data_IF_397290487156
#
_entry.id   IF_397290487156
#
_cell.length_a   1.000
_cell.length_b   1.000
_cell.length_c   1.000
_cell.angle_alpha   90.00
_cell.angle_beta   90.00
_cell.angle_gamma   90.00
#
_symmetry.space_group_name_H-M   'P 1'
#
loop_
_entity.id
_entity.type
_entity.pdbx_description
1 polymer ?
#
# COMPACT_ATOMS: atom_id res chain seq x y z
N UNK A 1 11.98 -0.92 -12.28
CA UNK A 1 12.60 -2.16 -12.38
C UNK A 1 12.55 -2.98 -13.89
N UNK A 2 11.21 -2.79 -14.13
CA UNK A 2 11.14 -3.26 -15.98
C UNK A 2 12.13 -2.74 -17.04
N UNK A 3 12.02 -1.42 -16.53
CA UNK A 3 13.17 -0.55 -17.65
C UNK A 3 14.59 -0.55 -17.40
N UNK A 4 15.12 -0.98 -16.11
CA UNK A 4 16.11 -1.48 -15.84
C UNK A 4 16.58 -3.07 -15.93
N UNK A 5 15.63 -3.86 -16.37
CA UNK A 5 15.79 -5.12 -16.96
C UNK A 5 15.96 -5.35 -18.31
N UNK A 6 15.16 -4.18 -18.78
CA UNK A 6 15.16 -4.20 -20.57
C UNK A 6 16.49 -3.18 -20.98
N UNK A 7 17.51 -3.21 -20.16
CA UNK A 7 18.63 -1.97 -20.56
C UNK A 7 18.55 -0.57 -20.99
N UNK A 8 17.30 -0.53 -20.84
CA UNK A 8 16.61 1.31 -21.29
C UNK A 8 17.46 2.16 -20.25
N UNK A 9 17.59 3.57 -20.69
CA UNK A 9 18.36 4.42 -20.01
C UNK A 9 17.09 4.64 -19.32
N UNK A 10 17.06 5.26 -17.88
CA UNK A 10 16.01 5.89 -17.09
C UNK A 10 16.09 6.52 -16.39
N UNK A 11 15.83 7.75 -15.76
CA UNK A 11 15.93 8.82 -15.10
C UNK A 11 14.21 8.41 -14.05
N UNK A 12 15.10 8.55 -12.48
CA UNK A 12 13.95 8.13 -11.85
C UNK A 12 14.00 9.36 -10.27
N UNK A 13 12.56 9.79 -10.64
CA UNK A 13 12.53 11.08 -9.90
C UNK A 13 11.58 10.56 -8.36
N UNK A 14 11.77 10.50 -7.12
CA UNK A 14 11.50 10.82 -6.33
C UNK A 14 10.61 11.61 -5.46
N UNK A 15 9.45 11.41 -5.48
CA UNK A 15 8.82 12.41 -4.85
C UNK A 15 9.78 12.85 -3.20
N UNK A 16 9.72 12.50 -2.76
CA UNK A 16 11.16 12.92 -1.30
C UNK A 16 11.77 13.95 -1.64
N UNK A 17 12.58 13.92 -2.74
CA UNK A 17 14.00 14.90 -3.15
C UNK A 17 12.88 15.88 -3.73
N UNK A 18 11.78 16.13 -4.00
CA UNK A 18 10.62 17.53 -4.07
C UNK A 18 10.23 17.91 -2.99
N UNK A 19 10.56 17.49 -2.09
CA UNK A 19 9.66 18.08 -0.71
C UNK A 19 7.74 18.05 -1.11
N UNK A 20 7.83 16.68 -1.27
CA UNK A 20 6.17 16.00 -1.38
C UNK A 20 6.86 15.31 -0.16
N UNK A 21 5.63 15.30 0.82
CA UNK A 21 5.70 14.40 1.91
C UNK A 21 5.40 12.92 1.74
N UNK A 22 5.77 12.17 2.18
CA UNK A 22 4.69 10.22 2.10
C UNK A 22 3.28 10.29 2.76
N UNK A 23 2.70 9.90 2.00
CA UNK A 23 1.33 9.26 1.85
C UNK A 23 1.14 7.82 1.97
N UNK A 24 0.22 6.54 2.30
CA UNK A 24 0.49 5.59 2.30
C UNK A 24 -0.13 5.18 0.88
N UNK A 25 0.40 4.64 0.36
CA UNK A 25 -0.08 4.38 -1.32
C UNK A 25 1.07 2.51 -1.60
N UNK A 26 -0.05 1.78 -2.03
CA UNK A 26 -1.55 1.59 -2.12
C UNK A 26 -2.26 1.55 -0.73
N UNK A 27 -3.59 1.61 -1.05
CA UNK A 27 -4.09 1.62 0.21
C UNK A 27 -5.54 0.67 -0.11
N UNK A 28 -6.06 0.04 1.54
CA UNK A 28 -7.20 -0.57 0.92
C UNK A 28 -8.40 0.22 0.94
N UNK A 29 -9.15 0.22 0.50
CA UNK A 29 -10.88 1.53 0.63
C UNK A 29 -12.07 0.82 0.50
N UNK A 30 -12.85 0.97 1.56
CA UNK A 30 -14.38 0.39 2.23
C UNK A 30 -15.28 1.77 1.51
N UNK A 31 -16.40 1.45 1.54
CA UNK A 31 -17.53 2.64 1.32
C UNK A 31 -18.07 2.94 2.90
N UNK A 32 -17.48 3.92 3.53
CA UNK A 32 -17.92 4.19 5.25
C UNK A 32 -19.29 4.23 5.16
N UNK A 33 -20.17 4.04 4.00
CA UNK A 33 -21.71 4.25 4.72
C UNK A 33 -21.90 2.19 5.09
N UNK A 34 -20.81 1.68 4.68
CA UNK A 34 -21.42 0.34 4.45
C UNK A 34 -20.57 -0.25 6.15
N UNK A 35 -19.36 0.55 6.56
CA UNK A 35 -18.42 -0.06 7.72
C UNK A 35 -19.10 -0.59 8.94
N UNK A 36 -20.70 0.10 9.68
CA UNK A 36 -21.07 -0.67 10.34
C UNK A 36 -21.92 -1.62 10.04
N UNK A 37 -22.59 -1.28 9.04
CA UNK A 37 -23.44 -2.74 8.66
C UNK A 37 -22.64 -4.22 7.85
N UNK A 38 -21.27 -4.00 7.86
CA UNK A 38 -20.37 -4.85 7.31
C UNK A 38 -19.28 -5.20 7.96
N UNK A 39 -19.27 -4.76 9.20
CA UNK A 39 -18.18 -4.61 9.96
C UNK A 39 -17.27 -6.14 10.16
N UNK A 40 -18.16 -6.79 10.35
CA UNK A 40 -17.97 -8.66 10.72
C UNK A 40 -17.07 -9.11 9.27
N UNK A 41 -17.62 -8.23 8.21
CA UNK A 41 -17.57 -9.32 6.69
C UNK A 41 -15.62 -8.50 6.06
N UNK A 42 -15.59 -7.16 6.92
CA UNK A 42 -14.36 -6.44 6.61
C UNK A 42 -13.29 -6.73 7.79
N UNK A 43 -13.67 -7.24 8.73
CA UNK A 43 -12.57 -7.59 9.94
C UNK A 43 -12.40 -8.79 9.14
N UNK A 44 -13.54 -9.93 8.96
CA UNK A 44 -12.39 -10.87 8.55
C UNK A 44 -11.61 -10.50 7.02
N UNK A 45 -12.44 -10.37 6.18
CA UNK A 45 -11.44 -9.86 5.17
C UNK A 45 -9.79 -9.35 5.04
N UNK A 46 -10.02 -8.31 6.54
CA UNK A 46 -8.51 -7.70 7.20
C UNK A 46 -7.62 -8.70 6.91
N UNK A 47 -8.42 -9.85 8.20
CA UNK A 47 -7.65 -11.07 9.04
C UNK A 47 -7.21 -11.81 7.80
N UNK A 48 -7.67 -12.17 7.18
CA UNK A 48 -7.48 -13.15 6.23
C UNK A 48 -6.46 -12.37 5.11
N UNK A 49 -6.61 -11.71 4.38
CA UNK A 49 -5.44 -10.29 4.02
C UNK A 49 -3.87 -10.07 4.83
N UNK A 50 -4.16 -9.63 5.97
CA UNK A 50 -3.15 -9.63 6.86
C UNK A 50 -2.39 -11.35 6.79
N UNK A 51 -2.93 -12.05 7.16
CA UNK A 51 -2.52 -13.51 6.94
C UNK A 51 -1.52 -13.38 5.40
N UNK A 52 -2.09 -13.18 4.34
CA UNK A 52 -1.55 -12.99 2.82
C UNK A 52 -0.49 -12.71 2.92
N UNK A 53 -0.32 -11.45 3.42
CA UNK A 53 0.76 -10.22 3.67
C UNK A 53 2.12 -10.83 4.72
N UNK A 54 1.47 -11.92 5.48
CA UNK A 54 2.49 -12.50 6.46
C UNK A 54 3.44 -13.57 6.19
N UNK A 55 2.15 -14.42 5.50
CA UNK A 55 2.52 -15.78 4.54
C UNK A 55 3.70 -14.97 3.20
N UNK A 56 3.43 -14.18 2.92
CA UNK A 56 4.52 -13.90 1.74
C UNK A 56 6.12 -13.30 2.23
N UNK A 57 5.72 -12.90 3.59
CA UNK A 57 6.88 -13.23 4.03
C UNK A 57 8.25 -14.40 4.57
N UNK A 58 7.09 -15.21 5.20
CA UNK A 58 7.67 -16.64 5.57
C UNK A 58 7.81 -17.27 4.42
N UNK A 59 7.39 -17.50 3.38
CA UNK A 59 7.03 -18.21 1.97
C UNK A 59 7.41 -17.42 0.49
N UNK A 60 8.54 -16.65 0.70
CA UNK A 60 8.29 -15.42 -0.83
C UNK A 60 8.75 -16.43 -2.03
N UNK A 61 9.28 -17.75 -1.89
CA UNK A 61 8.95 -18.07 -3.26
C UNK A 61 7.77 -18.84 -4.00
N UNK A 62 7.15 -19.48 -2.70
CA UNK A 62 5.60 -20.13 -2.99
C UNK A 62 4.84 -18.67 -3.17
N UNK A 63 5.12 -17.63 -2.59
CA UNK A 63 3.95 -16.44 -2.80
C UNK A 63 4.37 -15.76 -4.95
N UNK A 64 5.77 -15.70 -4.50
CA UNK A 64 5.78 -15.28 -5.66
C UNK A 64 5.35 -16.56 -7.00
N UNK A 65 5.30 -18.11 -6.82
CA UNK A 65 5.17 -18.97 -7.17
C UNK A 65 3.44 -18.51 -8.04
N UNK A 66 2.72 -18.58 -6.65
CA UNK A 66 1.34 -18.16 -6.99
C UNK A 66 0.83 -16.59 -7.56
N UNK A 67 1.55 -15.67 -7.49
CA UNK A 67 1.23 -14.34 -8.22
C UNK A 67 1.92 -14.60 -9.87
N UNK A 68 2.84 -15.70 -10.31
CA UNK A 68 3.45 -16.00 -11.15
C UNK A 68 2.32 -16.64 -12.05
N UNK A 69 1.29 -17.68 -11.82
CA UNK A 69 0.44 -18.32 -12.14
C UNK A 69 -0.88 -16.95 -12.48
N UNK A 70 -0.57 -16.03 -12.02
CA UNK A 70 -2.04 -15.28 -12.26
C UNK A 70 -1.66 -13.83 -13.18
N UNK A 71 -0.35 -13.98 -13.47
CA UNK A 71 0.10 -12.61 -14.09
C UNK A 71 -0.41 -13.12 -15.57
N UNK A 72 -0.71 -12.01 -16.55
CA UNK A 72 -1.22 -11.83 -17.22
C UNK A 72 -0.22 -12.22 -18.26
N UNK A 73 0.13 -12.44 -19.57
CA UNK A 73 1.33 -12.88 -20.49
C UNK A 73 1.81 -11.78 -20.83
N UNK A 74 1.73 -11.04 -20.97
CA UNK A 74 2.16 -9.03 -21.78
C UNK A 74 2.74 -8.67 -20.18
N UNK A 75 2.86 -9.13 -18.98
CA UNK A 75 3.42 -9.05 -17.51
C UNK A 75 4.38 -10.06 -17.27
N UNK A 76 4.55 -10.97 -17.83
CA UNK A 76 5.31 -12.22 -17.06
C UNK A 76 7.04 -11.90 -17.30
N UNK A 77 7.24 -10.93 -17.87
CA UNK A 77 8.68 -10.36 -17.89
C UNK A 77 8.99 -9.61 -16.56
N UNK A 78 7.98 -9.21 -15.79
CA UNK A 78 8.37 -8.71 -14.60
C UNK A 78 9.00 -9.85 -13.28
N UNK A 79 10.02 -9.30 -13.01
CA UNK A 79 10.86 -10.24 -11.94
C UNK A 79 10.32 -10.00 -10.20
N UNK A 80 8.81 -10.80 -10.38
CA UNK A 80 8.54 -10.84 -8.75
C UNK A 80 8.94 -11.39 -7.93
N UNK A 81 10.51 -11.89 -7.99
CA UNK A 81 11.03 -12.23 -6.65
C UNK A 81 11.69 -11.01 -6.56
N UNK A 82 12.65 -10.20 -6.98
CA UNK A 82 12.60 -8.86 -6.88
C UNK A 82 12.04 -7.93 -6.71
N UNK A 83 10.57 -7.71 -7.31
CA UNK A 83 9.43 -7.53 -6.70
C UNK A 83 9.04 -7.51 -5.38
N UNK A 84 8.91 -8.59 -4.76
CA UNK A 84 8.37 -8.51 -3.72
C UNK A 84 9.87 -8.50 -2.78
N UNK A 85 10.82 -8.75 -2.52
CA UNK A 85 11.89 -8.27 -2.00
C UNK A 85 12.38 -6.64 -1.70
N UNK A 86 11.96 -6.25 -2.83
CA UNK A 86 11.66 -4.63 -2.39
C UNK A 86 10.43 -4.34 -1.43
N UNK A 87 9.06 -4.84 -1.80
CA UNK A 87 8.27 -4.72 -0.72
C UNK A 87 8.06 -5.28 0.34
N UNK A 88 8.69 -6.63 0.88
CA UNK A 88 8.71 -7.01 2.24
C UNK A 88 8.58 -5.96 3.53
N UNK A 89 9.28 -4.65 3.42
CA UNK A 89 9.78 -4.20 4.50
C UNK A 89 8.38 -3.49 4.70
N UNK A 90 7.44 -3.02 3.56
CA UNK A 90 6.41 -2.07 3.75
C UNK A 90 5.28 -3.02 4.06
N UNK A 91 5.41 -4.67 4.39
CA UNK A 91 4.36 -5.22 4.74
C UNK A 91 4.41 -5.38 6.29
N UNK A 92 4.81 -4.61 7.17
CA UNK A 92 5.02 -4.75 8.40
C UNK A 92 5.06 -6.34 9.08
N UNK A 93 4.71 -5.85 10.47
CA UNK A 93 4.54 -7.91 11.15
C UNK A 93 2.90 -8.04 11.52
N UNK A 94 2.90 -9.22 12.62
CA UNK A 94 1.88 -9.17 13.02
C UNK A 94 0.65 -8.18 13.44
N UNK A 95 1.48 -7.23 14.13
CA UNK A 95 0.76 -6.37 15.22
C UNK A 95 0.66 -4.93 14.31
N UNK A 96 1.43 -4.41 13.25
CA UNK A 96 1.86 -3.68 12.66
C UNK A 96 1.17 -3.78 11.53
N UNK A 97 0.75 -4.82 10.81
CA UNK A 97 0.11 -4.93 9.57
C UNK A 97 -1.08 -3.82 9.09
N UNK A 98 -0.71 -3.38 7.97
CA UNK A 98 -2.21 -2.55 7.90
C UNK A 98 -2.59 -1.29 8.45
N UNK A 99 -1.92 -1.00 9.70
CA UNK A 99 -1.24 0.43 10.54
C UNK A 99 -1.53 1.19 10.15
N UNK A 100 -2.10 2.28 9.98
CA UNK A 100 -2.01 3.94 9.47
C UNK A 100 -1.79 4.52 10.67
N UNK A 101 -1.09 5.37 10.26
CA UNK A 101 -0.38 6.51 11.21
C UNK A 101 -1.27 7.82 11.45
N UNK A 102 -1.90 8.49 12.48
CA UNK A 102 -2.63 9.77 11.72
C UNK A 102 -2.12 10.97 11.26
N UNK A 103 -1.01 10.94 12.06
CA UNK A 103 0.11 12.16 12.51
C UNK A 103 0.74 12.18 10.38
N UNK A 104 0.96 10.81 10.11
CA UNK A 104 1.79 10.97 8.55
C UNK A 104 0.83 11.55 7.54
N UNK A 105 -0.60 10.85 7.44
CA UNK A 105 -1.78 11.43 6.96
C UNK A 105 -2.36 12.91 7.38
N UNK A 106 -2.37 13.28 8.66
CA UNK A 106 -2.18 14.80 8.73
C UNK A 106 -1.20 15.70 8.22
N UNK A 107 -0.17 15.50 8.20
CA UNK A 107 1.31 16.14 7.37
C UNK A 107 0.85 16.05 5.97
N UNK A 108 0.29 14.86 5.60
CA UNK A 108 0.48 15.27 4.05
C UNK A 108 -0.77 16.27 3.42
N UNK A 109 -2.20 16.02 4.00
CA UNK A 109 -3.42 16.75 3.84
C UNK A 109 -2.78 18.29 4.01
N UNK A 110 -2.29 18.68 5.31
CA UNK A 110 -1.63 20.06 5.82
C UNK A 110 -0.97 20.45 4.64
N UNK A 111 0.29 19.83 4.14
CA UNK A 111 0.92 19.75 2.56
C UNK A 111 0.02 20.21 1.26
N UNK A 112 -1.20 19.55 1.07
CA UNK A 112 -1.68 19.18 0.29
C UNK A 112 -2.76 20.69 0.35
N UNK A 113 -2.98 21.41 1.74
CA UNK A 113 -3.62 22.49 1.36
C UNK A 113 -3.10 23.67 1.87
N UNK A 114 -1.74 23.22 1.93
CA UNK A 114 -0.32 24.64 1.85
C UNK A 114 -0.15 25.12 0.77
N UNK A 115 -0.56 23.87 -0.76
CA UNK A 115 0.20 24.22 -1.66
C UNK A 115 -1.19 24.82 -2.37
N UNK A 116 -2.41 24.77 -1.97
CA UNK A 116 -3.26 25.00 -2.71
C UNK A 116 -3.75 23.78 -3.55
N UNK A 117 -3.59 22.82 -3.70
CA UNK A 117 -3.47 21.37 -3.99
C UNK A 117 -5.07 21.37 -3.44
N UNK A 118 -5.25 21.63 -2.56
CA UNK A 118 -6.90 21.28 -2.24
C UNK A 118 -7.66 22.64 -1.08
N UNK A 119 -8.70 22.75 -1.55
CA UNK A 119 -9.23 24.15 -1.48
C UNK A 119 -9.87 24.39 0.25
N UNK A 120 -10.13 23.42 0.97
CA UNK A 120 -10.00 23.20 2.42
C UNK A 120 -9.61 22.25 3.24
N UNK A 121 -9.01 22.30 4.52
CA UNK A 121 -8.67 21.30 5.19
C UNK A 121 -9.02 20.30 5.45
N UNK A 122 -8.61 18.86 5.38
CA UNK A 122 -9.05 18.23 5.23
C UNK A 122 -9.10 17.16 6.91
N UNK A 123 -9.91 16.56 7.68
CA UNK A 123 -9.45 15.91 9.05
C UNK A 123 -8.78 14.36 8.54
N UNK A 124 -7.98 14.03 8.73
CA UNK A 124 -7.17 12.78 8.76
C UNK A 124 -8.31 11.54 9.43
N UNK A 125 -9.14 12.26 10.36
CA UNK A 125 -10.04 10.96 10.89
C UNK A 125 -10.94 10.71 10.37
N UNK A 126 -11.57 11.68 9.55
CA UNK A 126 -12.50 11.39 7.99
C UNK A 126 -12.32 10.38 7.22
N UNK A 127 -11.15 10.15 7.30
CA UNK A 127 -11.02 9.50 5.86
C UNK A 127 -9.39 8.30 6.22
N UNK A 128 -9.86 7.77 7.27
CA UNK A 128 -9.23 6.49 7.80
C UNK A 128 -9.82 5.77 8.83
N UNK A 129 -9.39 4.56 9.05
CA UNK A 129 -9.72 3.93 10.37
C UNK A 129 -9.16 3.18 10.56
N UNK A 130 -8.51 2.63 11.88
CA UNK A 130 -7.55 1.30 11.96
C UNK A 130 -8.88 0.51 13.06
N UNK A 131 -10.43 0.64 12.95
CA UNK A 131 -10.85 -0.14 13.79
C UNK A 131 -11.27 -1.63 13.35
N UNK A 132 -11.15 -1.51 12.35
CA UNK A 132 -11.58 -3.01 11.31
C UNK A 132 -10.28 -3.85 11.92
N UNK A 133 -9.07 -3.31 11.95
CA UNK A 133 -7.59 -4.25 12.12
C UNK A 133 -7.97 -5.05 13.12
#
# INVERSE_FOLDING_TARGET
MQVQERGDDFTYFKMADYKVPYSYSPVIVVDENKIVARKEAYQAFLKATARGYLYCKEQPEKAVAILASLVPEKDKGINLKKALQMSLKAFGTGDSWGRMDQGVITTFLEWLYDKGLETKPIDATAIFTNELL
#
